data_IF_409503685556
#
_entry.id   IF_409503685556
#
_cell.length_a   1.000
_cell.length_b   1.000
_cell.length_c   1.000
_cell.angle_alpha   90.00
_cell.angle_beta   90.00
_cell.angle_gamma   90.00
#
_symmetry.space_group_name_H-M   'P 1'
#
loop_
_entity.id
_entity.type
_entity.pdbx_description
1 polymer ?
#
# COMPACT_ATOMS: atom_id res chain seq x y z
N UNK A 1 -12.97 -8.55 -1.53
CA UNK A 1 -11.61 -7.47 -1.33
C UNK A 1 -12.44 -6.33 -1.88
N UNK A 2 -13.35 -5.46 -1.55
CA UNK A 2 -14.18 -4.41 -1.77
C UNK A 2 -12.83 -3.82 -2.62
N UNK A 3 -13.25 -3.38 -3.90
CA UNK A 3 -13.10 -3.10 -5.53
C UNK A 3 -12.83 -1.31 -5.22
N UNK A 4 -13.08 -0.46 -4.25
CA UNK A 4 -14.20 0.69 -4.09
C UNK A 4 -12.66 1.79 -4.54
N UNK A 5 -11.52 1.54 -4.26
CA UNK A 5 -10.28 2.19 -5.27
C UNK A 5 -9.68 1.62 -6.16
N UNK A 6 -10.41 0.28 -6.89
CA UNK A 6 -9.73 -0.07 -8.66
C UNK A 6 -9.97 1.72 -9.08
N UNK A 7 -9.32 2.11 -10.23
CA UNK A 7 -9.72 2.43 -11.18
C UNK A 7 -10.00 1.68 -12.36
N UNK A 8 -11.22 1.94 -13.43
CA UNK A 8 -11.72 1.01 -14.30
C UNK A 8 -10.55 1.27 -15.58
N UNK A 9 -9.99 0.21 -16.31
CA UNK A 9 -9.37 0.45 -17.75
C UNK A 9 -10.54 1.28 -18.73
N UNK A 10 -9.69 2.37 -19.53
CA UNK A 10 -10.30 2.65 -20.59
C UNK A 10 -11.48 3.60 -20.38
N UNK A 11 -12.06 4.49 -19.40
CA UNK A 11 -12.89 5.03 -18.17
C UNK A 11 -12.12 6.05 -18.04
N UNK A 12 -13.05 7.43 -18.45
CA UNK A 12 -12.94 8.47 -17.95
C UNK A 12 -12.85 8.86 -16.28
N UNK A 13 -11.83 9.23 -15.49
CA UNK A 13 -11.45 8.98 -14.01
C UNK A 13 -11.87 10.69 -13.75
N UNK A 14 -13.13 10.95 -12.60
CA UNK A 14 -13.16 12.18 -12.40
C UNK A 14 -12.67 12.05 -10.57
N UNK A 15 -11.47 13.00 -10.72
CA UNK A 15 -10.45 12.90 -9.11
C UNK A 15 -11.31 13.74 -8.16
N UNK A 16 -12.02 14.62 -8.84
CA UNK A 16 -13.10 15.23 -7.88
C UNK A 16 -14.13 14.85 -6.88
N UNK A 17 -14.47 13.83 -7.24
CA UNK A 17 -15.36 12.97 -7.15
C UNK A 17 -15.08 11.97 -5.93
N UNK A 18 -13.33 11.82 -5.69
CA UNK A 18 -12.83 10.30 -5.08
C UNK A 18 -12.61 11.21 -3.98
N UNK A 19 -13.21 10.72 -2.51
CA UNK A 19 -12.97 10.92 -1.12
C UNK A 19 -11.62 11.63 -0.86
N UNK A 20 -10.89 12.06 -0.72
CA UNK A 20 -9.14 12.44 0.28
C UNK A 20 -9.41 12.04 1.82
N UNK A 21 -10.66 12.35 2.28
CA UNK A 21 -10.77 12.42 4.04
C UNK A 21 -10.76 10.70 4.18
N UNK A 22 -10.10 10.55 5.43
CA UNK A 22 -10.32 9.24 6.24
C UNK A 22 -11.28 8.79 6.80
N UNK A 23 -12.36 9.52 7.33
CA UNK A 23 -13.63 9.49 7.70
C UNK A 23 -14.96 8.68 7.12
N UNK A 24 -14.54 8.92 5.28
CA UNK A 24 -15.68 7.94 4.57
C UNK A 24 -15.05 7.02 4.71
N UNK A 25 -14.43 6.32 5.15
CA UNK A 25 -13.86 4.95 4.74
C UNK A 25 -13.55 4.37 6.26
N UNK A 26 -13.30 4.96 7.46
CA UNK A 26 -13.23 4.42 8.45
C UNK A 26 -13.47 5.70 10.22
N UNK A 27 -14.03 5.29 11.02
CA UNK A 27 -14.62 6.15 11.99
C UNK A 27 -13.76 5.95 13.15
N UNK A 28 -13.22 4.72 13.23
CA UNK A 28 -12.59 4.42 14.38
C UNK A 28 -11.11 3.94 14.33
N UNK A 29 -10.59 5.35 13.96
CA UNK A 29 -8.83 5.06 13.90
C UNK A 29 -8.11 4.22 14.60
N UNK A 30 -8.13 4.09 16.33
CA UNK A 30 -7.83 2.90 17.03
C UNK A 30 -8.01 1.52 16.19
N UNK A 31 -9.18 1.19 15.98
CA UNK A 31 -9.43 0.10 15.14
C UNK A 31 -8.56 -0.44 13.68
N UNK A 32 -8.59 0.71 12.98
CA UNK A 32 -7.86 1.13 11.20
C UNK A 32 -5.92 0.80 12.02
N UNK A 33 -5.73 1.49 12.96
CA UNK A 33 -4.33 0.81 13.74
C UNK A 33 -4.19 -0.56 14.26
N UNK A 34 -5.03 -1.24 14.79
CA UNK A 34 -5.16 -2.54 14.63
C UNK A 34 -5.07 -3.37 13.99
N UNK A 35 -6.03 -3.03 12.68
CA UNK A 35 -5.99 -4.10 11.75
C UNK A 35 -4.98 -3.79 10.63
N UNK A 36 -4.53 -2.82 10.67
CA UNK A 36 -3.12 -2.22 9.83
C UNK A 36 -2.06 -2.68 9.93
N UNK A 37 -1.77 -3.32 11.55
CA UNK A 37 -0.66 -4.10 12.12
C UNK A 37 -1.30 -5.24 11.85
N UNK A 38 -2.07 -6.01 11.61
CA UNK A 38 -2.24 -7.40 11.71
C UNK A 38 -1.93 -7.73 9.99
N UNK A 39 -1.97 -6.76 9.22
CA UNK A 39 -2.09 -6.89 7.45
C UNK A 39 -0.79 -6.50 7.34
N UNK A 40 -0.06 -5.83 8.29
CA UNK A 40 1.48 -5.56 7.94
C UNK A 40 2.16 -6.81 8.50
N UNK A 41 2.07 -7.32 9.65
CA UNK A 41 2.37 -8.72 10.11
C UNK A 41 2.21 -9.80 8.94
N UNK A 42 0.99 -9.93 8.48
CA UNK A 42 0.80 -10.96 7.34
C UNK A 42 1.77 -10.44 5.98
N UNK A 43 1.59 -9.11 5.57
CA UNK A 43 2.56 -8.69 4.36
C UNK A 43 4.08 -9.40 4.49
N UNK A 44 4.44 -9.49 5.94
CA UNK A 44 6.39 -9.55 6.29
C UNK A 44 5.84 -10.94 5.71
N UNK A 45 5.35 -12.27 6.46
CA UNK A 45 5.02 -13.59 5.82
C UNK A 45 4.98 -14.22 4.53
N UNK A 46 4.13 -13.37 3.79
CA UNK A 46 3.87 -13.40 2.66
C UNK A 46 5.22 -13.40 1.21
N UNK A 47 5.62 -12.06 1.54
CA UNK A 47 6.99 -11.46 1.64
C UNK A 47 8.11 -12.68 1.33
N UNK A 48 8.27 -13.06 2.75
CA UNK A 48 9.04 -14.80 3.25
C UNK A 48 8.84 -15.68 2.14
N UNK A 49 7.39 -15.94 2.31
CA UNK A 49 7.39 -17.13 1.21
C UNK A 49 6.90 -16.83 -0.26
N UNK A 50 7.17 -15.32 -0.87
CA UNK A 50 7.31 -14.86 -1.98
C UNK A 50 8.59 -15.36 -2.64
N UNK A 51 9.87 -14.66 -1.75
CA UNK A 51 11.16 -14.86 -1.61
C UNK A 51 11.87 -16.04 -1.74
N UNK A 52 10.96 -16.77 -0.70
CA UNK A 52 11.24 -18.27 -1.16
C UNK A 52 11.12 -19.13 -2.24
N UNK A 53 9.77 -18.94 -2.89
CA UNK A 53 9.37 -19.57 -3.54
C UNK A 53 10.43 -18.93 -5.29
N UNK A 54 10.60 -18.06 -4.99
CA UNK A 54 11.77 -17.24 -6.33
C UNK A 54 11.37 -17.80 -7.90
N UNK A 55 9.12 -17.66 -7.77
CA UNK A 55 8.99 -17.69 -9.10
C UNK A 55 8.03 -16.63 -9.68
N UNK A 56 7.90 -15.85 -8.77
CA UNK A 56 7.06 -14.31 -8.79
C UNK A 56 7.52 -13.25 -8.52
N UNK A 57 7.60 -12.07 -9.15
CA UNK A 57 7.65 -10.43 -8.97
C UNK A 57 6.27 -9.77 -8.55
N UNK A 58 6.72 -9.00 -7.51
CA UNK A 58 5.68 -8.21 -7.49
C UNK A 58 6.45 -6.77 -7.43
N UNK A 59 6.10 -5.47 -8.26
CA UNK A 59 6.17 -4.24 -8.14
C UNK A 59 4.65 -3.75 -7.76
N UNK A 60 5.04 -2.65 -6.94
CA UNK A 60 4.83 -1.43 -6.15
C UNK A 60 5.19 -0.29 -6.51
N UNK A 61 3.94 1.01 -7.43
CA UNK A 61 4.03 1.80 -7.51
C UNK A 61 3.58 3.26 -7.24
N UNK A 62 4.36 3.80 -6.44
CA UNK A 62 3.74 5.36 -5.29
C UNK A 62 4.14 6.40 -6.37
N UNK A 63 2.63 6.92 -6.49
CA UNK A 63 2.61 8.05 -7.20
C UNK A 63 2.09 9.12 -6.43
N UNK A 64 2.17 10.66 -6.09
CA UNK A 64 1.56 11.15 -5.42
C UNK A 64 2.23 12.96 -5.58
N UNK A 65 1.47 13.48 -5.48
CA UNK A 65 1.91 15.35 -5.25
C UNK A 65 3.49 15.35 -3.95
N UNK A 66 4.08 16.13 -4.24
CA UNK A 66 4.77 16.48 -2.89
C UNK A 66 4.05 16.91 -1.68
N UNK A 67 4.77 16.40 -0.19
CA UNK A 67 4.48 16.31 0.72
C UNK A 67 2.84 15.06 0.88
N UNK A 68 2.34 14.18 -0.58
CA UNK A 68 1.56 13.26 -0.62
C UNK A 68 1.66 12.03 0.14
N UNK A 69 2.95 11.70 1.21
CA UNK A 69 2.89 10.83 2.25
C UNK A 69 3.57 9.46 1.73
N UNK A 70 4.07 9.79 0.21
CA UNK A 70 5.01 8.38 -0.43
C UNK A 70 5.51 7.73 0.19
N UNK A 71 6.58 8.55 0.81
CA UNK A 71 8.18 8.05 1.65
C UNK A 71 7.66 7.45 2.93
N UNK A 72 6.57 8.23 3.70
CA UNK A 72 5.92 8.09 4.72
C UNK A 72 5.21 6.25 4.69
N UNK A 73 4.09 6.03 3.57
CA UNK A 73 3.39 5.33 3.52
C UNK A 73 4.66 3.83 3.12
N UNK A 74 5.47 3.89 2.48
CA UNK A 74 6.95 3.12 2.06
C UNK A 74 7.39 2.87 3.74
N UNK A 75 7.76 3.48 4.20
CA UNK A 75 8.51 3.00 5.33
C UNK A 75 7.71 2.40 6.57
N UNK A 76 6.04 2.75 6.65
CA UNK A 76 5.26 2.56 7.68
C UNK A 76 4.75 0.92 7.00
N UNK A 77 4.10 0.98 5.78
CA UNK A 77 3.60 -0.62 5.21
C UNK A 77 5.01 -1.54 5.43
N UNK A 78 6.21 -1.48 4.56
CA UNK A 78 7.26 -2.34 4.40
C UNK A 78 7.91 -2.28 5.87
N UNK A 79 7.58 -2.04 6.87
CA UNK A 79 8.22 -1.90 8.00
C UNK A 79 8.58 -3.40 8.93
N UNK A 80 9.51 -4.18 9.15
CA UNK A 80 9.70 -5.15 9.16
C UNK A 80 10.00 -6.43 8.32
N UNK A 81 9.61 -6.26 7.13
CA UNK A 81 10.36 -6.96 5.90
C UNK A 81 11.91 -6.84 5.65
N UNK A 82 12.09 -7.82 5.29
CA UNK A 82 13.58 -8.01 5.28
C UNK A 82 14.17 -7.38 4.29
N UNK A 83 15.15 -6.52 4.16
CA UNK A 83 15.02 -5.83 3.07
C UNK A 83 15.87 -6.43 2.14
N UNK A 84 16.73 -7.68 2.12
CA UNK A 84 17.29 -8.39 1.12
C UNK A 84 16.59 -8.96 0.23
N UNK A 85 15.07 -8.96 0.24
CA UNK A 85 13.55 -9.18 -0.85
C UNK A 85 12.88 -8.21 -0.80
N UNK A 86 13.27 -6.81 -0.65
CA UNK A 86 12.89 -5.30 -0.99
C UNK A 86 13.69 -4.57 -1.82
N UNK A 87 13.24 -3.90 -2.55
CA UNK A 87 13.92 -3.38 -3.54
C UNK A 87 13.16 -1.53 -3.83
N UNK A 88 13.97 -0.71 -3.31
CA UNK A 88 12.83 0.60 -3.21
C UNK A 88 14.01 1.58 -4.31
N UNK A 89 13.48 1.71 -5.50
CA UNK A 89 13.56 2.66 -6.77
C UNK A 89 13.40 4.04 -6.19
N UNK A 90 13.96 5.31 -6.52
CA UNK A 90 13.08 6.43 -6.34
C UNK A 90 13.82 6.59 -8.07
N UNK A 91 12.42 7.00 -8.53
CA UNK A 91 13.26 7.98 -10.09
C UNK A 91 13.01 9.48 -10.08
N UNK A 92 14.27 9.70 -9.90
CA UNK A 92 14.29 11.60 -10.14
C UNK A 92 14.90 11.81 -11.38
#
# INVERSE_FOLDING_TARGET
MPQTHLVEPDKPVDLSAIPTCAEMFSDDRPAAEREFRQLRDELVELQRRLYAQGTQRLLVVFQAMDAGGKDSTIRKVFRGVNPQGVRVYSFK
#
